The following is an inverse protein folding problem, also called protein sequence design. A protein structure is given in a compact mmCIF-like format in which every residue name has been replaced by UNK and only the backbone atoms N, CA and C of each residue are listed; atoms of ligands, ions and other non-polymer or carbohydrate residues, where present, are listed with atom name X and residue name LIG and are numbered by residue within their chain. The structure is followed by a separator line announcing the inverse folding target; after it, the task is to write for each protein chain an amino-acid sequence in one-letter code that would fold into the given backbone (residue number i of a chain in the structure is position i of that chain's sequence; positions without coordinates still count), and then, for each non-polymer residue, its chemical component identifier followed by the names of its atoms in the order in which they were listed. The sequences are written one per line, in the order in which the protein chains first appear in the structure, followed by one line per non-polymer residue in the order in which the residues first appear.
data_IF_434992071174
#
_entry.id   IF_434992071174
#
_cell.length_a   1.000
_cell.length_b   1.000
_cell.length_c   1.000
_cell.angle_alpha   90.00
_cell.angle_beta   90.00
_cell.angle_gamma   90.00
#
_symmetry.space_group_name_H-M   'P 1'
#
loop_
_entity.id
_entity.type
_entity.pdbx_description
1 polymer ?
#
# COMPACT_ATOMS: atom_id res chain seq x y z
N UNK A 1 -26.08 -5.04 38.76
CA UNK A 1 -25.15 -4.10 38.64
C UNK A 1 -25.48 -2.59 39.02
N UNK A 2 -24.99 -2.25 39.89
CA UNK A 2 -25.41 -0.94 39.56
C UNK A 2 -25.01 -0.04 38.67
N UNK A 3 -24.94 1.27 38.37
CA UNK A 3 -24.30 2.11 37.42
C UNK A 3 -23.18 2.45 38.28
N UNK A 4 -22.91 2.62 39.38
CA UNK A 4 -21.82 2.79 40.19
C UNK A 4 -20.70 1.34 39.84
N UNK A 5 -21.35 0.18 40.35
CA UNK A 5 -20.30 -0.82 40.28
C UNK A 5 -20.00 -1.03 38.86
N UNK A 6 -20.38 -0.69 37.53
CA UNK A 6 -20.15 -0.68 36.36
C UNK A 6 -19.23 -0.01 36.10
N UNK A 7 -18.75 1.87 36.60
CA UNK A 7 -18.21 2.73 36.61
C UNK A 7 -16.58 2.62 37.20
N UNK A 8 -16.90 1.51 38.57
CA UNK A 8 -15.79 1.12 39.14
C UNK A 8 -15.23 -0.11 38.32
N UNK A 9 -15.60 -0.72 37.79
CA UNK A 9 -15.01 -1.91 37.03
C UNK A 9 -14.17 -1.34 35.67
N UNK A 10 -15.02 -0.61 35.02
CA UNK A 10 -14.42 0.37 33.88
C UNK A 10 -13.12 0.32 34.47
N UNK A 11 -12.64 1.88 35.39
CA UNK A 11 -12.45 2.53 35.72
C UNK A 11 -10.44 1.63 35.92
N UNK A 12 -10.60 0.33 36.41
CA UNK A 12 -9.84 -1.06 37.24
C UNK A 12 -9.18 -1.51 35.32
N UNK A 13 -9.76 -1.21 34.44
CA UNK A 13 -9.03 -1.78 33.36
C UNK A 13 -8.46 -1.23 32.33
N UNK A 14 -8.24 0.50 32.47
CA UNK A 14 -7.20 1.21 31.61
C UNK A 14 -7.63 0.99 30.35
N UNK A 15 -9.20 1.35 29.89
CA UNK A 15 -9.40 1.56 28.84
C UNK A 15 -9.26 2.99 28.45
N UNK A 16 -8.78 3.46 26.77
CA UNK A 16 -8.89 4.99 26.65
C UNK A 16 -9.53 6.37 26.84
N UNK A 17 -9.58 6.97 27.37
CA UNK A 17 -10.32 8.39 27.42
C UNK A 17 -11.37 8.66 26.58
N UNK A 18 -11.00 8.36 25.21
CA UNK A 18 -12.45 8.32 24.07
C UNK A 18 -13.23 7.58 24.13
N UNK A 19 -13.25 6.46 25.08
CA UNK A 19 -14.38 6.01 25.12
C UNK A 19 -15.95 6.55 26.15
N UNK A 20 -15.23 7.66 27.26
CA UNK A 20 -16.13 8.13 27.70
C UNK A 20 -17.56 8.70 27.23
N UNK A 21 -17.16 9.52 26.09
CA UNK A 21 -18.51 10.32 26.01
C UNK A 21 -19.22 9.02 24.94
N UNK A 22 -18.87 8.26 24.29
CA UNK A 22 -19.62 7.72 23.58
C UNK A 22 -20.55 5.99 24.73
N UNK A 23 -19.74 5.86 25.79
CA UNK A 23 -19.87 4.85 27.14
C UNK A 23 -21.27 5.42 27.77
N UNK A 24 -21.22 6.56 27.80
CA UNK A 24 -22.33 7.48 28.98
C UNK A 24 -23.69 7.86 27.58
N UNK A 25 -23.42 7.65 26.23
CA UNK A 25 -25.02 8.03 25.21
C UNK A 25 -25.58 6.27 25.53
N UNK A 26 -24.15 5.17 24.89
CA UNK A 26 -25.49 4.21 24.99
C UNK A 26 -25.47 3.36 26.56
N UNK A 27 -24.75 3.83 27.64
CA UNK A 27 -25.44 3.37 28.96
C UNK A 27 -26.96 4.26 29.17
N UNK A 28 -26.88 5.09 28.64
CA UNK A 28 -28.31 6.39 28.79
C UNK A 28 -29.47 5.64 27.98
N UNK A 29 -29.35 4.91 26.79
CA UNK A 29 -30.09 4.26 25.86
C UNK A 29 -30.72 2.86 26.75
N UNK A 30 -30.49 2.24 27.63
CA UNK A 30 -30.58 1.35 28.29
C UNK A 30 -31.13 -0.05 27.42
N UNK A 31 -30.20 -0.32 26.25
CA UNK A 31 -30.73 -1.79 25.46
C UNK A 31 -31.22 -2.53 26.81
N UNK A 32 -32.09 -3.34 26.46
CA UNK A 32 -32.29 -5.09 27.50
C UNK A 32 -31.60 -5.94 27.17
N UNK A 33 -31.09 -6.35 26.16
CA UNK A 33 -30.12 -7.20 25.57
C UNK A 33 -29.01 -6.67 25.33
N UNK A 34 -27.61 -7.58 26.47
CA UNK A 34 -26.54 -7.36 26.23
C UNK A 34 -25.93 -7.92 25.02
N UNK A 35 -26.16 -8.76 24.19
CA UNK A 35 -25.71 -8.76 22.86
C UNK A 35 -25.92 -7.76 21.73
N UNK A 36 -27.09 -7.26 22.03
CA UNK A 36 -27.41 -6.38 21.42
C UNK A 36 -26.42 -4.41 21.52
N UNK A 37 -26.51 -4.57 22.71
CA UNK A 37 -25.40 -3.59 23.29
C UNK A 37 -23.79 -4.02 22.46
N UNK A 38 -23.64 -5.09 22.99
CA UNK A 38 -22.16 -5.39 21.95
C UNK A 38 -22.10 -5.38 20.51
N UNK A 39 -23.59 -5.80 19.99
CA UNK A 39 -23.41 -5.44 18.09
C UNK A 39 -23.32 -3.99 18.26
N UNK A 40 -24.06 -3.11 18.92
CA UNK A 40 -24.01 -1.36 18.59
C UNK A 40 -22.46 -0.88 18.65
N UNK A 41 -22.13 -1.56 19.91
CA UNK A 41 -20.83 -0.71 20.58
C UNK A 41 -19.91 -1.13 19.49
N UNK A 42 -19.51 -2.67 18.70
CA UNK A 42 -18.84 -3.20 17.95
C UNK A 42 -18.85 -2.12 16.66
N UNK A 43 -20.48 -2.30 16.11
CA UNK A 43 -20.72 -1.32 14.96
C UNK A 43 -20.23 0.06 15.15
N UNK A 44 -20.83 0.44 16.15
CA UNK A 44 -19.72 2.29 16.28
C UNK A 44 -18.70 2.00 16.08
N UNK A 45 -17.92 1.32 17.05
CA UNK A 45 -16.39 1.25 16.68
C UNK A 45 -15.85 0.52 15.42
N UNK A 46 -16.42 -0.27 14.64
CA UNK A 46 -15.89 0.22 13.25
C UNK A 46 -16.16 1.32 12.61
N UNK A 47 -17.47 1.99 12.78
CA UNK A 47 -17.45 3.42 11.53
C UNK A 47 -16.73 4.37 12.27
N UNK A 48 -16.05 4.54 13.68
CA UNK A 48 -14.94 5.51 14.12
C UNK A 48 -13.69 4.81 13.69
N UNK A 49 -13.40 3.54 13.06
CA UNK A 49 -12.37 3.27 12.47
C UNK A 49 -12.23 3.49 10.96
N UNK A 50 -13.65 3.57 10.84
CA UNK A 50 -14.17 4.21 8.90
C UNK A 50 -13.73 5.80 9.01
N UNK A 51 -14.03 6.40 10.45
CA UNK A 51 -13.85 7.77 10.39
C UNK A 51 -12.33 8.41 10.36
N UNK A 52 -11.70 7.49 10.86
CA UNK A 52 -9.65 7.48 11.14
C UNK A 52 -9.50 7.29 9.28
N UNK A 53 -9.95 6.51 8.74
CA UNK A 53 -9.15 5.80 7.42
C UNK A 53 -10.31 7.16 6.53
N UNK A 54 -11.43 7.29 6.11
CA UNK A 54 -11.68 8.48 5.73
C UNK A 54 -11.27 9.78 6.31
N UNK A 55 -11.16 10.21 7.27
CA UNK A 55 -10.31 11.12 7.97
C UNK A 55 -9.01 11.84 6.81
N UNK A 56 -8.35 10.33 7.02
CA UNK A 56 -6.78 10.43 5.95
C UNK A 56 -7.06 11.39 4.07
N UNK A 57 -8.13 11.21 3.95
CA UNK A 57 -8.51 11.53 2.71
C UNK A 57 -10.23 12.25 2.94
N UNK A 58 -10.38 12.76 3.83
CA UNK A 58 -11.19 14.19 4.00
C UNK A 58 -10.89 15.14 3.12
N UNK A 59 -11.38 15.75 2.38
CA UNK A 59 -10.72 16.89 1.46
C UNK A 59 -10.49 18.08 2.04
N UNK A 60 -8.85 17.57 2.22
CA UNK A 60 -8.04 19.15 2.72
C UNK A 60 -8.30 20.04 1.45
N UNK A 61 -8.39 21.08 1.80
CA UNK A 61 -8.62 22.00 0.55
C UNK A 61 -7.96 22.28 -0.22
N UNK A 62 -7.78 22.14 -1.37
CA UNK A 62 -6.87 22.28 -2.20
C UNK A 62 -7.17 21.28 -3.64
N UNK A 63 -7.86 20.33 -3.50
CA UNK A 63 -8.16 19.92 -4.45
C UNK A 63 -9.02 19.94 -6.14
N UNK A 64 -8.46 21.69 -6.77
CA UNK A 64 -9.09 22.10 -7.44
C UNK A 64 -7.74 22.42 -8.36
N UNK A 65 -7.12 21.54 -8.40
CA UNK A 65 -5.92 21.83 -10.00
C UNK A 65 -4.50 22.06 -8.58
N UNK A 66 -3.37 21.13 -9.54
CA UNK A 66 -2.42 21.07 -8.51
C UNK A 66 -1.39 20.10 -8.91
N UNK A 67 -0.07 19.80 -8.44
CA UNK A 67 0.54 18.36 -8.63
C UNK A 67 0.73 17.76 -7.29
N UNK A 68 0.67 16.56 -7.84
CA UNK A 68 0.54 15.71 -6.55
C UNK A 68 1.91 14.67 -7.09
N UNK A 69 2.78 14.22 -6.24
CA UNK A 69 3.70 13.51 -6.54
C UNK A 69 3.69 12.52 -5.41
N UNK A 70 3.13 10.84 -6.49
CA UNK A 70 2.80 9.73 -5.95
C UNK A 70 4.33 9.08 -5.37
N UNK A 71 4.84 8.90 -4.47
CA UNK A 71 6.15 7.71 -4.54
C UNK A 71 5.69 6.85 -4.16
N UNK A 72 6.27 5.60 -5.14
CA UNK A 72 5.56 4.64 -4.73
C UNK A 72 6.58 3.31 -3.66
N UNK A 73 6.55 2.86 -2.53
CA UNK A 73 7.23 2.15 -2.05
C UNK A 73 8.58 2.35 -1.52
N UNK A 74 9.20 4.08 -1.43
CA UNK A 74 11.16 3.94 -1.10
C UNK A 74 11.51 3.64 -0.05
N UNK A 75 11.22 2.78 0.39
CA UNK A 75 11.80 1.77 1.06
C UNK A 75 13.09 0.52 1.50
N UNK A 76 14.06 1.11 2.45
CA UNK A 76 15.49 0.19 2.38
C UNK A 76 15.38 -0.76 2.13
N UNK A 77 14.58 -2.04 2.14
CA UNK A 77 14.48 -3.19 1.62
C UNK A 77 14.50 -3.11 -0.11
N UNK A 78 14.24 -2.29 -0.60
CA UNK A 78 14.36 -2.12 -2.05
C UNK A 78 16.19 -1.52 -2.68
N UNK A 79 15.93 -1.39 -1.55
CA UNK A 79 17.76 -0.68 -1.97
C UNK A 79 19.04 -1.04 -1.81
N UNK A 80 20.13 -1.02 -2.36
CA UNK A 80 21.06 -1.65 -2.18
C UNK A 80 21.78 -1.97 -0.22
N UNK A 81 21.69 -3.40 0.02
CA UNK A 81 21.67 -3.68 1.11
C UNK A 81 20.51 -4.11 2.36
N UNK A 82 19.24 -3.61 1.37
CA UNK A 82 18.10 -4.82 1.76
C UNK A 82 17.83 -5.69 1.03
N UNK A 83 16.70 -6.31 1.78
CA UNK A 83 16.44 -8.02 1.02
C UNK A 83 15.96 -8.09 -0.03
N UNK A 84 16.02 -7.45 -0.88
CA UNK A 84 14.96 -7.14 -1.62
C UNK A 84 15.51 -6.03 -2.92
N UNK A 85 16.53 -6.28 -2.75
CA UNK A 85 17.43 -4.70 -3.18
C UNK A 85 17.50 -4.67 -4.45
N UNK A 86 17.01 -3.47 -5.21
CA UNK A 86 17.17 -3.43 -6.59
C UNK A 86 18.51 -2.20 -6.67
N UNK A 87 19.02 -3.26 -7.87
CA UNK A 87 20.52 -2.27 -8.09
C UNK A 87 20.70 -0.71 -8.21
N UNK A 88 19.88 -0.19 -9.40
CA UNK A 88 19.43 1.40 -9.47
C UNK A 88 18.78 2.08 -8.88
N UNK A 89 18.26 1.54 -7.84
CA UNK A 89 17.33 2.08 -6.53
C UNK A 89 17.44 3.37 -5.71
N UNK A 90 19.30 3.67 -5.14
CA UNK A 90 19.81 4.25 -5.14
C UNK A 90 20.31 5.81 -5.60
N UNK A 91 20.30 5.55 -7.23
CA UNK A 91 20.37 6.36 -7.78
C UNK A 91 18.90 7.57 -8.28
N UNK A 92 17.71 5.83 -8.31
CA UNK A 92 16.65 6.83 -8.59
C UNK A 92 16.01 7.38 -6.97
N UNK A 93 16.16 6.74 -5.74
CA UNK A 93 16.09 7.72 -4.94
C UNK A 93 16.93 9.10 -4.66
N UNK A 94 18.23 9.10 -4.86
CA UNK A 94 18.93 10.20 -5.31
C UNK A 94 17.96 11.42 -6.29
N UNK A 95 17.76 10.98 -7.42
CA UNK A 95 17.01 11.84 -8.09
C UNK A 95 15.42 12.26 -7.67
N UNK A 96 14.65 11.19 -7.17
CA UNK A 96 13.51 11.81 -6.49
C UNK A 96 13.94 13.12 -5.65
N UNK A 97 14.68 12.81 -4.62
CA UNK A 97 15.33 13.67 -3.45
C UNK A 97 15.18 14.83 -3.87
N UNK A 98 16.32 14.87 -5.30
CA UNK A 98 16.22 15.97 -5.85
C UNK A 98 15.23 16.61 -6.74
N UNK A 99 14.52 15.83 -6.93
CA UNK A 99 13.23 16.71 -7.95
C UNK A 99 12.77 17.30 -6.60
N UNK A 100 12.71 16.35 -5.52
CA UNK A 100 11.82 17.47 -4.17
C UNK A 100 11.87 18.57 -4.24
N UNK A 101 12.99 18.48 -3.67
CA UNK A 101 13.54 19.30 -3.29
C UNK A 101 14.07 20.91 -4.35
N UNK A 102 13.91 20.50 -5.33
CA UNK A 102 14.04 21.81 -6.52
C UNK A 102 12.57 22.48 -6.56
N UNK A 103 11.70 21.75 -6.68
CA UNK A 103 10.26 21.75 -6.65
C UNK A 103 9.26 21.85 -5.73
N UNK A 104 9.89 21.94 -4.34
CA UNK A 104 9.09 21.92 -3.48
C UNK A 104 8.17 23.15 -3.25
N UNK A 105 8.07 23.95 -4.17
CA UNK A 105 6.64 25.06 -3.92
C UNK A 105 5.53 24.74 -5.18
N UNK A 106 6.34 23.51 -6.12
CA UNK A 106 5.28 23.58 -7.51
C UNK A 106 5.05 22.00 -6.95
N UNK A 107 5.40 21.52 -6.07
CA UNK A 107 4.12 20.48 -5.66
C UNK A 107 3.28 20.66 -4.87
N UNK A 108 2.36 20.13 -4.60
CA UNK A 108 0.94 20.66 -3.90
C UNK A 108 0.68 19.55 -2.78
N UNK A 109 1.46 17.91 -2.59
CA UNK A 109 0.88 17.21 -2.44
C UNK A 109 1.66 15.84 -2.62
N UNK A 110 2.29 15.27 -1.68
CA UNK A 110 3.15 14.15 -1.49
C UNK A 110 2.40 12.76 -1.04
N UNK A 111 2.68 12.28 -2.13
CA UNK A 111 1.57 10.38 -1.40
C UNK A 111 2.74 9.46 -1.49
N UNK A 112 2.78 9.03 0.04
CA UNK A 112 3.68 8.25 0.05
C UNK A 112 3.23 6.46 0.35
N UNK A 113 3.33 5.69 -0.50
CA UNK A 113 3.02 4.05 -0.21
C UNK A 113 3.94 3.46 0.53
N UNK A 114 3.79 2.70 1.52
CA UNK A 114 4.34 1.43 1.79
C UNK A 114 3.92 -0.30 1.77
N UNK A 115 5.10 -0.45 1.35
CA UNK A 115 5.13 -1.90 1.53
C UNK A 115 4.81 -2.38 3.18
N UNK A 116 4.28 -3.41 3.33
CA UNK A 116 3.97 -3.67 4.70
C UNK A 116 3.42 -4.84 5.12
N UNK A 117 4.49 -5.68 5.19
CA UNK A 117 4.03 -7.12 5.54
C UNK A 117 4.23 -7.50 6.63
N UNK A 118 3.49 -8.23 7.10
CA UNK A 118 3.95 -9.39 8.37
C UNK A 118 4.88 -10.80 7.67
N UNK A 119 5.61 -11.26 8.49
CA UNK A 119 6.54 -12.27 8.30
C UNK A 119 5.87 -13.57 7.86
N UNK A 120 5.18 -13.31 8.50
CA UNK A 120 3.78 -14.83 7.93
C UNK A 120 3.18 -14.45 6.59
N UNK A 121 3.58 -13.91 5.42
CA UNK A 121 2.99 -13.38 4.26
C UNK A 121 2.48 -14.68 3.54
N UNK A 122 1.74 -14.36 2.10
CA UNK A 122 1.40 -15.88 1.51
C UNK A 122 2.29 -15.51 0.49
N UNK A 123 3.23 -14.42 0.21
CA UNK A 123 4.66 -14.41 -0.92
C UNK A 123 5.50 -14.39 0.02
N UNK A 124 5.69 -15.03 1.22
CA UNK A 124 7.23 -15.37 1.93
C UNK A 124 7.08 -16.99 2.22
N UNK A 125 8.48 -17.59 2.39
CA UNK A 125 8.91 -18.73 2.15
C UNK A 125 7.94 -19.50 3.60
N UNK A 126 7.95 -18.43 4.39
CA UNK A 126 7.86 -19.26 5.87
C UNK A 126 6.03 -19.71 5.81
N UNK A 127 5.43 -19.26 4.59
CA UNK A 127 4.12 -19.62 4.64
C UNK A 127 3.70 -20.99 3.87
N UNK A 128 4.90 -21.51 3.30
CA UNK A 128 4.77 -22.48 2.64
C UNK A 128 5.92 -24.10 3.01
N UNK A 129 5.19 -25.48 3.31
CA UNK A 129 6.31 -25.92 3.30
C UNK A 129 6.40 -27.70 2.44
N UNK A 130 7.10 -27.92 2.12
CA UNK A 130 7.29 -29.33 1.22
C UNK A 130 6.97 -30.31 1.55
N UNK A 131 6.84 -31.67 1.07
CA UNK A 131 6.40 -32.75 2.09
C UNK A 131 7.41 -33.17 2.73
N UNK A 132 8.63 -32.50 2.93
CA UNK A 132 9.55 -32.76 3.78
C UNK A 132 9.67 -31.62 4.92
N UNK A 133 9.06 -31.20 5.14
CA UNK A 133 8.84 -30.08 5.97
C UNK A 133 9.65 -28.43 5.53
N UNK A 134 10.59 -28.32 4.78
CA UNK A 134 11.47 -27.30 4.11
C UNK A 134 10.35 -26.08 3.13
N UNK A 135 10.80 -25.02 3.84
CA UNK A 135 10.06 -24.05 3.05
C UNK A 135 10.94 -23.95 1.87
N UNK A 136 10.33 -23.24 0.76
CA UNK A 136 10.70 -22.73 -0.57
C UNK A 136 11.98 -21.61 -0.60
N UNK A 137 12.77 -22.06 -1.38
CA UNK A 137 13.76 -20.38 -1.53
C UNK A 137 13.05 -19.80 -2.07
N UNK A 138 13.76 -18.45 -2.04
CA UNK A 138 13.12 -17.01 -2.64
C UNK A 138 13.31 -17.60 -4.18
N UNK A 139 11.97 -16.53 -4.76
CA UNK A 139 12.35 -16.55 -6.43
C UNK A 139 11.37 -17.88 -6.92
N UNK A 140 11.00 -19.17 -5.58
CA UNK A 140 10.44 -20.44 -6.48
C UNK A 140 8.84 -19.45 -6.54
N UNK A 141 8.37 -20.19 -7.69
CA UNK A 141 6.73 -20.06 -8.57
C UNK A 141 5.84 -21.21 -8.00
N UNK A 142 5.08 -20.75 -6.94
CA UNK A 142 4.43 -21.72 -6.80
C UNK A 142 2.99 -21.45 -7.46
N UNK A 143 2.11 -22.56 -8.46
CA UNK A 143 0.93 -22.60 -9.25
C UNK A 143 -0.35 -23.49 -7.79
N UNK A 144 -1.58 -23.19 -8.49
CA UNK A 144 -2.58 -23.60 -7.79
C UNK A 144 -2.36 -25.08 -8.38
N UNK A 145 -1.69 -25.81 -9.40
CA UNK A 145 -1.75 -27.00 -9.63
C UNK A 145 -0.50 -27.54 -8.12
N UNK A 146 0.79 -27.00 -8.22
CA UNK A 146 1.77 -27.31 -7.30
C UNK A 146 0.79 -27.73 -5.69
N UNK A 147 -0.08 -27.08 -5.55
CA UNK A 147 -0.83 -27.06 -3.96
C UNK A 147 -1.78 -28.09 -4.05
N UNK A 148 -2.46 -28.28 -5.21
CA UNK A 148 -3.40 -29.15 -5.73
C UNK A 148 -2.87 -30.59 -5.35
N UNK A 149 -1.21 -30.80 -6.01
CA UNK A 149 -0.92 -31.98 -5.95
C UNK A 149 -0.14 -32.34 -4.86
N UNK A 150 -0.33 -31.31 -3.33
CA UNK A 150 0.73 -31.19 -2.50
C UNK A 150 2.33 -31.12 -2.47
N UNK A 151 2.78 -30.72 -3.74
CA UNK A 151 3.93 -30.08 -3.88
C UNK A 151 4.58 -28.82 -2.62
N UNK A 152 3.31 -28.07 -2.26
CA UNK A 152 3.40 -27.10 -1.62
C UNK A 152 2.06 -27.36 -1.05
N UNK A 153 2.26 -27.40 0.98
CA UNK A 153 1.20 -26.93 1.53
C UNK A 153 1.84 -25.56 2.43
N UNK A 154 0.38 -25.25 3.09
CA UNK A 154 0.29 -23.97 3.97
C UNK A 154 1.15 -24.87 5.39
N UNK A 155 2.34 -23.91 5.73
CA UNK A 155 2.54 -24.26 7.13
C UNK A 155 2.06 -24.35 8.38
N UNK A 156 0.53 -23.48 8.30
CA UNK A 156 -0.33 -24.07 9.19
C UNK A 156 -1.60 -24.84 8.36
N UNK A 157 -1.95 -25.36 8.67
CA UNK A 157 -2.82 -26.79 7.58
C UNK A 157 -4.46 -25.66 7.46
N UNK A 158 -4.84 -24.83 8.37
CA UNK A 158 -6.36 -24.14 8.68
C UNK A 158 -6.41 -23.39 7.28
N UNK A 159 -5.16 -22.41 7.06
CA UNK A 159 -4.78 -21.72 5.92
C UNK A 159 -4.74 -22.56 4.55
N UNK A 160 -4.73 -23.72 4.04
CA UNK A 160 -4.73 -24.60 2.75
C UNK A 160 -5.83 -24.27 1.95
N UNK A 161 -6.98 -24.34 2.66
CA UNK A 161 -8.11 -24.27 1.89
C UNK A 161 -8.35 -21.97 1.16
N UNK A 162 -7.77 -21.63 1.82
CA UNK A 162 -7.57 -20.21 1.24
C UNK A 162 -6.61 -19.70 0.73
N UNK A 163 -5.73 -20.71 0.98
CA UNK A 163 -4.20 -20.72 -0.14
C UNK A 163 -4.32 -20.82 -1.29
N UNK A 164 -5.14 -22.48 -1.38
CA UNK A 164 -5.26 -22.80 -2.71
C UNK A 164 -6.19 -22.20 -3.45
N UNK A 165 -7.45 -21.36 -2.85
CA UNK A 165 -8.63 -20.90 -3.28
C UNK A 165 -7.77 -19.76 -3.77
N UNK A 166 -6.70 -18.57 -3.50
CA UNK A 166 -6.37 -17.64 -3.87
C UNK A 166 -5.47 -18.15 -4.85
N UNK A 167 -4.43 -19.04 -4.90
CA UNK A 167 -3.83 -19.31 -6.49
C UNK A 167 -4.63 -19.94 -7.60
N UNK A 168 -5.53 -20.00 -7.46
CA UNK A 168 -6.73 -20.58 -8.58
C UNK A 168 -7.19 -19.29 -9.28
N UNK A 169 -7.32 -18.32 -7.99
CA UNK A 169 -7.97 -16.98 -8.07
C UNK A 169 -6.73 -15.82 -9.36
N UNK A 170 -5.76 -15.44 -8.66
CA UNK A 170 -4.60 -15.28 -9.05
C UNK A 170 -4.35 -16.07 -10.72
N UNK A 171 -4.39 -17.04 -11.13
CA UNK A 171 -3.99 -17.61 -11.95
C UNK A 171 -4.88 -17.21 -13.03
N UNK A 172 -6.32 -17.51 -12.62
CA UNK A 172 -7.62 -17.38 -13.32
C UNK A 172 -8.19 -15.82 -13.90
N UNK A 173 -6.80 -14.71 -13.13
CA UNK A 173 -6.54 -13.38 -13.81
C UNK A 173 -5.82 -13.20 -14.41
N UNK A 174 -4.59 -14.29 -15.31
CA UNK A 174 -4.02 -14.37 -16.07
C UNK A 174 -2.61 -13.22 -15.77
N UNK A 175 -2.65 -12.98 -14.51
CA UNK A 175 -0.95 -12.01 -14.50
C UNK A 175 0.07 -13.10 -14.33
N UNK A 176 -0.10 -13.52 -12.74
CA UNK A 176 0.92 -14.11 -12.18
C UNK A 176 0.53 -15.72 -11.64
N UNK A 177 1.71 -16.30 -11.07
CA UNK A 177 1.63 -17.40 -9.89
C UNK A 177 2.01 -16.81 -8.99
N UNK A 178 1.91 -17.31 -7.84
CA UNK A 178 2.48 -17.12 -6.47
C UNK A 178 4.04 -17.14 -6.31
N UNK A 179 4.90 -15.85 -6.48
CA UNK A 179 6.27 -15.76 -6.53
C UNK A 179 6.54 -15.79 -4.69
N UNK A 180 7.46 -16.56 -4.18
CA UNK A 180 8.34 -16.31 -3.27
C UNK A 180 9.09 -14.93 -3.64
N UNK A 181 8.83 -14.13 -2.53
CA UNK A 181 10.04 -13.16 -2.35
C UNK A 181 10.82 -13.15 -1.07
N UNK A 182 12.49 -12.73 -1.19
CA UNK A 182 12.72 -12.00 -0.07
C UNK A 182 11.97 -11.88 0.81
N UNK A 183 12.19 -12.33 2.63
CA UNK A 183 11.12 -11.82 3.49
C UNK A 183 11.67 -10.18 3.44
N UNK A 184 10.84 -9.43 3.09
CA UNK A 184 10.99 -7.77 3.01
C UNK A 184 9.69 -6.99 3.77
N UNK A 185 10.22 -5.67 3.85
CA UNK A 185 9.37 -4.66 3.96
C UNK A 185 8.50 -5.23 5.57
N UNK A 186 9.59 -6.23 6.52
CA UNK A 186 8.81 -6.13 7.49
C UNK A 186 8.24 -5.59 8.07
N UNK A 187 7.04 -5.05 8.78
CA UNK A 187 6.76 -3.88 9.61
C UNK A 187 7.22 -4.01 11.15
N UNK A 188 7.89 -2.92 11.06
CA UNK A 188 8.35 -2.36 12.98
C UNK A 188 10.22 -2.97 12.38
N UNK A 189 11.04 -3.14 11.36
CA UNK A 189 12.11 -3.41 10.87
C UNK A 189 12.71 -2.20 10.18
N UNK A 190 14.02 -2.44 10.14
CA UNK A 190 14.64 -1.40 9.23
C UNK A 190 14.66 -1.42 7.61
N UNK A 191 14.12 -2.07 7.13
CA UNK A 191 13.85 -2.49 6.18
C UNK A 191 12.60 -1.74 5.77
N UNK A 192 11.80 -1.99 6.75
CA UNK A 192 10.34 -1.16 6.18
C UNK A 192 10.71 0.61 5.83
N UNK A 193 11.76 1.05 6.56
CA UNK A 193 11.70 2.57 6.51
C UNK A 193 12.12 2.78 5.46
N UNK A 194 11.67 4.32 5.26
CA UNK A 194 11.80 5.32 3.84
C UNK A 194 12.87 5.05 3.81
N UNK A 195 13.69 5.19 2.75
CA UNK A 195 15.02 5.43 2.22
C UNK A 195 15.45 6.91 2.62
N UNK A 196 16.42 6.97 3.43
CA UNK A 196 16.94 8.52 4.05
C UNK A 196 17.40 9.68 2.75
N UNK A 197 17.45 9.83 2.06
CA UNK A 197 17.57 10.52 0.76
C UNK A 197 15.71 11.25 0.39
N UNK A 198 15.26 10.23 0.66
CA UNK A 198 13.99 10.40 0.60
C UNK A 198 12.87 10.96 1.73
N UNK A 199 13.46 10.69 2.81
CA UNK A 199 12.69 11.30 3.66
C UNK A 199 13.33 12.52 4.23
N UNK A 200 14.81 12.69 3.89
CA UNK A 200 14.93 14.03 4.53
C UNK A 200 14.66 14.84 3.35
N UNK A 201 14.40 14.82 1.98
CA UNK A 201 13.55 15.58 1.12
C UNK A 201 12.40 16.21 1.27
N UNK A 202 11.95 14.83 1.53
CA UNK A 202 9.92 15.02 2.59
C UNK A 202 10.02 16.02 3.22
N UNK A 203 11.02 16.05 4.21
CA UNK A 203 11.00 16.62 5.82
C UNK A 203 11.43 17.90 5.25
N UNK A 204 12.44 18.20 4.04
CA UNK A 204 12.68 19.42 3.42
C UNK A 204 11.49 20.36 2.95
N UNK A 205 10.30 19.69 2.44
CA UNK A 205 9.47 19.72 1.48
C UNK A 205 8.35 20.09 2.47
N UNK A 206 8.15 19.54 3.69
CA UNK A 206 7.15 19.94 4.97
C UNK A 206 7.87 21.77 5.44
N UNK A 207 9.13 21.52 5.79
CA UNK A 207 9.48 22.55 6.23
C UNK A 207 9.40 23.97 4.91
N UNK A 208 9.37 24.11 4.40
CA UNK A 208 9.00 24.97 3.12
C UNK A 208 7.92 24.63 2.60
N UNK A 209 6.87 24.33 2.62
CA UNK A 209 5.22 24.04 2.88
C UNK A 209 4.56 24.58 3.81
N UNK A 210 4.96 23.80 4.78
CA UNK A 210 4.08 23.63 5.90
C UNK A 210 2.74 22.36 5.79
N UNK A 211 2.77 21.66 4.92
CA UNK A 211 1.81 20.84 3.75
C UNK A 211 2.17 19.46 4.83
N UNK A 212 0.90 18.75 4.91
CA UNK A 212 0.57 17.55 4.98
C UNK A 212 1.35 16.63 4.19
N UNK A 213 2.28 15.53 4.69
CA UNK A 213 2.36 14.49 3.74
C UNK A 213 1.16 13.09 3.70
N UNK A 214 0.84 12.41 3.13
CA UNK A 214 0.03 11.77 3.10
C UNK A 214 0.77 10.12 3.07
N UNK A 215 0.34 9.48 3.84
CA UNK A 215 1.23 7.56 3.93
C UNK A 215 0.02 6.52 4.15
N UNK A 216 0.36 6.11 2.92
CA UNK A 216 -0.67 4.64 2.70
C UNK A 216 0.23 3.43 2.62
N UNK A 217 -0.33 2.70 3.44
CA UNK A 217 0.27 1.54 3.35
C UNK A 217 -0.82 -0.14 2.44
N UNK A 218 0.31 -0.51 2.13
CA UNK A 218 -0.76 -1.66 1.40
C UNK A 218 0.29 -3.10 2.06
N UNK A 219 -0.33 -4.67 1.55
CA UNK A 219 0.26 -6.02 1.66
C UNK A 219 -0.08 -6.19 3.12
N UNK A 220 -0.64 -5.36 4.24
CA UNK A 220 -0.67 -5.78 5.52
C UNK A 220 -1.48 -6.85 5.72
N UNK A 221 -2.40 -7.38 4.65
CA UNK A 221 -3.32 -8.96 4.58
C UNK A 221 -2.10 -10.34 4.35
N UNK A 222 -2.09 -10.67 5.49
CA UNK A 222 -1.46 -12.19 4.80
C UNK A 222 -1.52 -13.06 3.64
N UNK A 223 -3.02 -13.30 3.27
CA UNK A 223 -3.13 -13.70 1.93
C UNK A 223 -3.71 -13.71 0.80
N UNK A 224 -2.49 -12.55 0.88
CA UNK A 224 -3.02 -11.73 -0.96
C UNK A 224 -1.97 -11.05 -1.36
N UNK A 225 -1.38 -11.21 -2.48
CA UNK A 225 -0.43 -10.43 -2.73
C UNK A 225 -0.33 -9.13 -2.84
N UNK A 226 -0.12 -7.90 -2.93
CA UNK A 226 -0.69 -6.31 -3.17
C UNK A 226 0.57 -5.86 -3.50
N UNK A 227 0.66 -5.49 -4.83
CA UNK A 227 1.64 -5.06 -5.89
C UNK A 227 1.17 -3.64 -6.15
N UNK A 228 -0.01 -3.35 -6.20
CA UNK A 228 -0.48 -1.84 -6.37
C UNK A 228 -0.92 -1.00 -4.97
N UNK A 229 -0.95 0.14 -5.23
CA UNK A 229 -1.07 0.98 -3.64
C UNK A 229 -2.98 1.21 -3.79
N UNK A 230 -3.51 0.44 -4.55
CA UNK A 230 -4.97 0.91 -4.91
C UNK A 230 -5.87 -0.27 -4.27
N UNK A 231 -5.39 -1.65 -4.96
CA UNK A 231 -6.04 -2.53 -4.37
C UNK A 231 -5.37 -3.90 -4.36
N UNK A 232 -5.46 -5.21 -3.63
CA UNK A 232 -4.96 -6.59 -3.60
C UNK A 232 -4.98 -7.01 -5.02
N UNK A 233 -3.87 -8.25 -5.57
CA UNK A 233 -3.83 -8.95 -6.88
C UNK A 233 -5.39 -9.93 -6.58
N UNK A 234 -5.63 -10.05 -5.07
CA UNK A 234 -7.19 -11.09 -5.77
C UNK A 234 -7.97 -10.59 -4.02
N UNK A 235 -8.47 -9.31 -3.96
CA UNK A 235 -9.65 -8.68 -3.03
C UNK A 235 -9.95 -9.69 -2.12
N UNK A 236 -10.48 -9.71 -1.12
CA UNK A 236 -10.77 -10.73 -0.14
C UNK A 236 -12.26 -9.79 0.82
N UNK A 237 -12.33 -10.61 1.92
CA UNK A 237 -13.35 -9.81 2.69
C UNK A 237 -12.31 -8.74 4.05
N UNK A 238 -11.39 -9.05 4.24
CA UNK A 238 -10.39 -7.83 4.51
C UNK A 238 -10.12 -6.70 3.55
N UNK A 239 -10.89 -5.55 4.54
CA UNK A 239 -11.30 -4.03 3.78
C UNK A 239 -10.15 -3.52 3.06
N UNK A 240 -8.70 -4.01 3.97
CA UNK A 240 -7.24 -3.28 3.52
C UNK A 240 -7.05 -4.03 1.74
N UNK A 241 -7.90 -5.08 1.64
CA UNK A 241 -6.99 -5.84 0.32
C UNK A 241 -8.14 -5.40 -0.90
N UNK A 242 -9.12 -4.60 -0.53
CA UNK A 242 -10.20 -3.88 -1.38
C UNK A 242 -9.68 -2.28 -2.48
N UNK A 243 -10.52 -2.22 -3.45
CA UNK A 243 -9.99 -0.90 -3.81
C UNK A 243 -10.05 0.42 -2.95
N UNK A 244 -8.59 0.83 -2.78
CA UNK A 244 -8.69 2.03 -1.81
C UNK A 244 -9.55 3.52 -2.52
N UNK A 245 -11.29 3.41 -3.18
CA UNK A 245 -11.18 3.90 -3.82
C UNK A 245 -11.57 5.63 -3.23
N UNK A 246 -10.87 6.05 -1.58
CA UNK A 246 -10.39 7.13 -1.18
C UNK A 246 -8.95 8.00 -1.83
N UNK A 247 -8.37 6.94 -2.34
CA UNK A 247 -7.08 7.23 -2.65
C UNK A 247 -7.36 7.78 -4.26
N UNK A 248 -8.15 6.40 -4.80
CA UNK A 248 -8.68 6.81 -6.21
C UNK A 248 -8.89 8.51 -6.23
N UNK A 249 -9.92 8.82 -5.66
CA UNK A 249 -10.93 9.84 -5.36
C UNK A 249 -10.15 10.91 -5.55
N UNK A 250 -9.23 11.32 -4.26
CA UNK A 250 -7.81 11.77 -4.01
C UNK A 250 -7.27 12.49 -5.16
N UNK A 251 -6.55 11.39 -5.60
CA UNK A 251 -6.02 11.25 -6.60
C UNK A 251 -6.51 12.30 -8.07
N UNK A 252 -7.88 11.89 -8.43
CA UNK A 252 -8.71 12.11 -9.63
C UNK A 252 -8.64 14.22 -9.32
N UNK A 253 -8.53 14.87 -8.15
CA UNK A 253 -8.55 15.92 -7.34
C UNK A 253 -7.54 17.13 -8.29
N UNK A 254 -6.42 16.59 -8.69
CA UNK A 254 -5.02 16.84 -9.01
C UNK A 254 -4.82 16.96 -10.65
N UNK A 255 -4.64 18.21 -10.98
CA UNK A 255 -4.30 18.26 -12.95
C UNK A 255 -3.43 17.70 -13.07
N UNK A 256 -2.21 17.00 -12.43
CA UNK A 256 -1.15 16.57 -12.46
C UNK A 256 -0.60 15.43 -11.20
N UNK A 257 -0.67 14.36 -11.90
CA UNK A 257 -0.04 13.27 -11.11
C UNK A 257 1.44 12.65 -11.46
N UNK A 258 2.30 13.10 -10.94
CA UNK A 258 4.24 12.79 -10.89
C UNK A 258 4.05 11.27 -10.38
N UNK A 259 4.76 9.90 -10.87
CA UNK A 259 4.69 9.00 -10.21
C UNK A 259 5.73 8.64 -10.53
N UNK A 260 6.91 8.27 -8.93
CA UNK A 260 7.97 7.21 -8.92
C UNK A 260 8.37 6.51 -8.16
N UNK A 261 9.61 5.94 -7.71
CA UNK A 261 9.67 4.93 -6.72
C UNK A 261 10.12 3.54 -7.34
N UNK A 262 9.98 2.53 -6.44
CA UNK A 262 10.01 0.94 -6.78
C UNK A 262 8.74 0.09 -6.43
N UNK A 263 8.96 -0.64 -7.56
CA UNK A 263 9.78 -1.46 -8.62
C UNK A 263 9.28 -0.51 -10.03
N UNK A 264 9.47 -0.44 -10.66
CA UNK A 264 9.31 0.11 -12.25
C UNK A 264 8.25 -1.42 -12.96
N UNK A 265 8.61 -2.56 -12.40
CA UNK A 265 8.42 -3.80 -13.21
C UNK A 265 7.20 -4.02 -12.04
N UNK A 266 6.90 -4.02 -10.86
CA UNK A 266 5.65 -4.39 -10.06
C UNK A 266 5.13 -3.03 -9.25
N UNK A 267 5.28 -2.33 -8.50
CA UNK A 267 4.75 -1.63 -7.08
C UNK A 267 4.27 -0.72 -7.98
N UNK A 268 4.92 0.17 -8.97
CA UNK A 268 4.47 1.19 -9.94
C UNK A 268 3.62 0.78 -11.21
N UNK A 269 4.39 -0.18 -11.63
CA UNK A 269 3.59 -1.23 -13.03
C UNK A 269 1.77 -1.63 -12.34
N UNK A 270 1.76 -2.33 -11.40
CA UNK A 270 0.26 -2.25 -10.72
C UNK A 270 -0.55 -1.21 -10.33
N UNK A 271 -0.04 -0.01 -9.58
CA UNK A 271 -0.24 1.17 -9.37
C UNK A 271 -1.12 1.84 -10.34
N UNK A 272 0.17 2.04 -11.42
CA UNK A 272 0.05 2.78 -12.47
C UNK A 272 -1.54 2.13 -13.22
N UNK A 273 -1.40 0.92 -13.56
CA UNK A 273 -2.17 -0.12 -14.07
C UNK A 273 -3.22 0.09 -13.59
N UNK A 274 -4.24 0.09 -12.02
CA UNK A 274 -5.25 -0.04 -11.11
C UNK A 274 -5.98 1.77 -11.84
N UNK A 275 -4.79 2.66 -11.52
CA UNK A 275 -5.36 3.51 -11.44
C UNK A 275 -5.65 3.82 -12.83
N UNK A 276 -5.26 3.61 -13.81
CA UNK A 276 -5.68 3.96 -15.01
C UNK A 276 -6.76 3.15 -15.56
N UNK A 277 -7.28 1.75 -14.61
CA UNK A 277 -8.56 1.26 -14.69
C UNK A 277 -9.69 2.43 -14.41
N UNK A 278 -9.52 2.85 -13.21
CA UNK A 278 -10.59 3.18 -12.41
C UNK A 278 -10.44 5.37 -12.38
N UNK A 279 -9.93 5.75 -13.38
CA UNK A 279 -9.42 6.93 -13.78
C UNK A 279 -9.54 7.36 -15.18
N UNK A 280 -9.97 6.61 -16.30
CA UNK A 280 -9.82 6.73 -17.57
C UNK A 280 -10.08 8.09 -17.89
N UNK A 281 -10.70 9.12 -17.66
CA UNK A 281 -10.37 10.19 -18.33
C UNK A 281 -9.48 11.11 -18.27
N UNK A 282 -8.46 10.55 -17.03
CA UNK A 282 -6.96 11.16 -16.25
C UNK A 282 -5.95 10.80 -17.03
N UNK A 283 -5.67 9.99 -17.70
CA UNK A 283 -4.41 9.11 -18.25
C UNK A 283 -3.22 10.50 -18.39
N UNK A 284 -3.94 11.13 -19.26
CA UNK A 284 -3.15 12.53 -19.42
C UNK A 284 -2.56 13.12 -18.82
N UNK A 285 -2.90 13.14 -17.64
CA UNK A 285 -2.80 13.73 -16.21
C UNK A 285 -1.53 13.14 -15.40
N UNK A 286 -1.54 12.20 -15.97
CA UNK A 286 -0.78 10.70 -14.99
C UNK A 286 0.41 11.03 -16.07
N UNK A 287 1.45 11.00 -15.19
CA UNK A 287 3.15 10.97 -15.31
C UNK A 287 4.06 10.17 -14.96
N UNK A 288 4.37 9.34 -15.36
CA UNK A 288 6.05 7.88 -15.17
C UNK A 288 7.11 8.87 -14.99
N UNK A 289 7.62 9.07 -13.92
CA UNK A 289 9.36 9.72 -13.87
C UNK A 289 10.04 8.81 -14.36
N UNK A 290 10.60 8.42 -15.77
CA UNK A 290 11.40 6.96 -16.24
C UNK A 290 12.41 6.62 -15.83
N UNK A 291 13.57 8.24 -15.33
CA UNK A 291 14.23 7.95 -14.60
C UNK A 291 14.10 7.71 -13.14
N UNK A 292 13.02 7.95 -12.73
CA UNK A 292 12.88 7.53 -10.77
C UNK A 292 12.01 5.83 -10.52
N UNK A 293 12.71 5.33 -10.98
CA UNK A 293 12.10 3.75 -10.88
C UNK A 293 12.78 2.95 -11.83
N UNK A 294 13.49 1.67 -10.72
CA UNK A 294 13.64 0.72 -11.91
C UNK A 294 13.28 -0.76 -11.21
N UNK A 295 13.68 -1.58 -12.53
CA UNK A 295 12.39 -2.89 -12.45
C UNK A 295 13.34 -4.00 -11.50
N UNK A 296 12.77 -4.62 -10.60
CA UNK A 296 13.29 -5.59 -10.02
C UNK A 296 14.04 -6.54 -11.21
N UNK A 297 15.46 -6.86 -11.08
CA UNK A 297 16.57 -7.66 -11.63
C UNK A 297 15.95 -9.05 -12.35
N UNK A 298 15.90 -9.07 -13.44
CA UNK A 298 15.13 -10.37 -14.20
C UNK A 298 13.94 -10.15 -14.71
N UNK A 299 13.11 -8.78 -14.11
CA UNK A 299 11.70 -8.66 -14.43
C UNK A 299 12.10 -7.02 -15.46
N UNK A 300 12.62 -7.10 -16.65
CA UNK A 300 13.06 -5.39 -17.19
C UNK A 300 12.60 -5.34 -18.07
N UNK A 301 11.77 -6.85 -18.93
CA UNK A 301 10.71 -6.94 -19.47
C UNK A 301 9.62 -6.65 -19.50
N UNK A 302 8.78 -6.74 -18.35
CA UNK A 302 7.85 -6.35 -17.66
C UNK A 302 7.58 -4.90 -17.38
N UNK A 303 9.35 -4.57 -17.10
CA UNK A 303 9.02 -3.19 -16.72
C UNK A 303 8.79 -1.85 -17.99
N UNK A 304 9.55 -2.48 -19.13
CA UNK A 304 9.50 -2.14 -20.14
C UNK A 304 8.31 -1.69 -21.65
N UNK A 305 7.31 -3.00 -20.62
CA UNK A 305 6.38 -3.75 -21.46
C UNK A 305 5.12 -2.71 -20.86
N UNK A 306 5.34 -2.44 -19.09
CA UNK A 306 4.73 -1.41 -18.60
C UNK A 306 4.59 0.05 -19.45
N UNK A 307 5.79 0.61 -19.19
CA UNK A 307 5.83 2.08 -20.20
C UNK A 307 5.33 2.19 -21.34
N UNK A 308 5.45 0.67 -22.45
CA UNK A 308 4.90 1.30 -23.90
C UNK A 308 3.18 0.75 -23.53
N UNK A 309 2.56 0.33 -22.73
CA UNK A 309 1.30 -0.37 -22.35
C UNK A 309 0.36 1.39 -22.19
N UNK A 310 1.44 2.01 -20.84
CA UNK A 310 0.84 3.16 -20.35
C UNK A 310 1.09 4.44 -21.26
N UNK A 311 2.27 4.38 -21.80
CA UNK A 311 1.89 5.38 -22.76
C UNK A 311 0.83 5.07 -24.20
N UNK A 312 0.58 3.91 -24.82
CA UNK A 312 -0.72 3.50 -25.75
C UNK A 312 -1.91 4.53 -24.95
N UNK A 313 -1.74 4.52 -23.54
CA UNK A 313 -3.33 4.76 -22.41
C UNK A 313 -3.19 6.12 -22.73
N UNK A 314 -2.21 6.82 -23.06
CA UNK A 314 -1.66 8.56 -22.95
C UNK A 314 -1.53 8.48 -21.71
N UNK A 315 -1.24 7.52 -21.00
CA UNK A 315 0.31 8.72 -19.74
C UNK A 315 1.57 9.09 -20.48
N UNK A 316 1.91 9.94 -19.56
CA UNK A 316 3.28 10.77 -20.05
C UNK A 316 4.45 9.81 -19.48
N UNK A 317 5.65 9.63 -19.99
CA UNK A 317 6.40 9.28 -20.09
C UNK A 317 7.18 10.20 -19.77
N UNK A 318 8.46 10.51 -18.89
CA UNK A 318 9.26 11.81 -18.63
C UNK A 318 10.33 11.59 -17.89
N UNK A 319 11.75 11.90 -18.10
CA UNK A 319 12.82 12.35 -17.22
C UNK A 319 12.14 13.11 -15.63
N UNK A 320 12.38 13.09 -15.09
CA UNK A 320 12.46 14.01 -13.88
C UNK A 320 12.91 15.70 -14.23
N UNK A 321 13.78 15.71 -14.89
CA UNK A 321 14.02 16.75 -15.68
C UNK A 321 13.26 17.66 -16.76
N UNK A 322 12.70 16.97 -17.59
CA UNK A 322 11.41 17.23 -18.44
C UNK A 322 10.21 17.70 -17.51
N UNK A 323 9.97 16.90 -16.74
CA UNK A 323 8.60 16.94 -16.28
C UNK A 323 8.91 18.14 -15.17
N UNK A 324 9.95 18.52 -14.42
CA UNK A 324 10.79 19.49 -13.45
C UNK A 324 10.83 20.76 -14.68
N UNK A 325 11.08 21.05 -15.68
CA UNK A 325 10.49 22.30 -16.83
C UNK A 325 9.49 22.63 -17.10
N UNK A 326 7.91 21.43 -16.78
CA UNK A 326 7.06 22.33 -16.77
C UNK A 326 6.34 21.99 -15.75
N UNK A 327 6.73 21.78 -14.38
CA UNK A 327 6.55 22.80 -13.03
C UNK A 327 7.28 23.94 -12.98
N UNK A 328 8.17 24.72 -13.51
CA UNK A 328 8.55 26.03 -13.44
C UNK A 328 7.76 27.28 -14.85
N UNK A 329 6.84 26.45 -15.38
CA UNK A 329 6.01 27.43 -16.04
C UNK A 329 4.76 27.89 -15.64
#
# INVERSE_FOLDING_TARGET
MSTDDRVEWLSKHDIPVIVNGLVEKLLAARPNDPKEFMAKLLTETTHHHDAMASGQFARTTGANGGTLLLVIDPQNDFHPGGSLAIEGADEDAGRVADFIREHAKSIDEIVVTLDTHQRMHIAHGVFWVDPQGKHPDPFTIISAEDIEKGKWKTTIPEYQGIAANYAKQLEARGKYKICIWPEHCIVGTSGHNVRKPIIDAISTWVDATLKEVRWVTKAESIFTEMYSGLQAEVPTEDRRTQLNTNLVDFIKGFSRVLVCGEALSHCVNFTVRDLMRYYEEGHHKVTVLTDCSTSVAGFENEGQQFLKDMEALGVRLMTSKEAGALLKQ
#
